data_IF_328266886741
#
_entry.id   IF_328266886741
#
_cell.length_a   1.000
_cell.length_b   1.000
_cell.length_c   1.000
_cell.angle_alpha   90.00
_cell.angle_beta   90.00
_cell.angle_gamma   90.00
#
_symmetry.space_group_name_H-M   'P 1'
#
loop_
_entity.id
_entity.type
_entity.pdbx_description
1 polymer ?
#
# COMPACT_ATOMS: atom_id res chain seq x y z
N UNK A 1 12.75 4.05 -26.47
CA UNK A 1 11.34 3.65 -27.33
C UNK A 1 10.42 3.47 -25.67
N UNK A 2 9.57 3.78 -25.71
CA UNK A 2 8.27 3.76 -24.56
C UNK A 2 7.32 2.76 -25.05
N UNK A 3 7.30 1.94 -24.36
CA UNK A 3 5.93 0.39 -24.52
C UNK A 3 4.94 1.13 -24.03
N UNK A 4 3.80 1.62 -24.29
CA UNK A 4 2.67 2.26 -23.99
C UNK A 4 1.78 0.47 -24.01
N UNK A 5 1.25 -0.25 -23.04
CA UNK A 5 0.75 -1.21 -22.97
C UNK A 5 -1.17 -0.24 -22.82
N UNK A 6 -1.64 -0.47 -23.68
CA UNK A 6 -3.41 -0.28 -23.69
C UNK A 6 -4.13 -1.44 -23.65
N UNK A 7 -4.33 -2.19 -22.89
CA UNK A 7 -5.23 -2.84 -22.94
C UNK A 7 -7.13 -2.94 -22.74
N UNK A 8 -8.00 -2.99 -23.48
CA UNK A 8 -9.37 -2.43 -23.70
C UNK A 8 -9.68 -4.15 -23.96
N UNK A 9 -10.87 -4.57 -22.75
CA UNK A 9 -11.25 -5.68 -22.47
C UNK A 9 -12.18 -6.30 -23.33
N UNK A 10 -11.77 -7.49 -24.20
CA UNK A 10 -13.08 -8.61 -24.50
C UNK A 10 -12.72 -9.44 -23.88
N UNK A 11 -14.07 -10.45 -23.00
CA UNK A 11 -14.15 -11.51 -22.03
C UNK A 11 -14.16 -12.54 -23.23
N UNK A 12 -12.71 -13.35 -23.08
CA UNK A 12 -12.66 -14.55 -23.41
C UNK A 12 -12.49 -15.63 -22.22
N UNK A 13 -13.04 -16.26 -21.90
CA UNK A 13 -12.71 -17.28 -20.25
C UNK A 13 -11.98 -18.25 -21.07
N UNK A 14 -10.98 -18.71 -20.34
CA UNK A 14 -10.33 -19.87 -20.32
C UNK A 14 -9.33 -19.78 -19.37
N UNK A 15 -9.29 -21.23 -18.60
CA UNK A 15 -8.71 -21.54 -17.43
C UNK A 15 -7.44 -21.77 -17.42
N UNK A 16 -6.80 -20.99 -16.03
CA UNK A 16 -5.48 -20.77 -16.30
C UNK A 16 -5.26 -20.38 -14.37
N UNK A 17 -4.22 -21.11 -13.58
CA UNK A 17 -3.84 -20.76 -11.92
C UNK A 17 -3.84 -19.13 -11.61
N UNK A 18 -5.04 -19.38 -10.61
CA UNK A 18 -5.10 -18.46 -9.53
C UNK A 18 -3.80 -17.25 -9.41
N UNK A 19 -4.06 -16.11 -10.35
CA UNK A 19 -3.21 -15.50 -10.16
C UNK A 19 -3.85 -14.46 -9.81
N UNK A 20 -3.98 -13.77 -8.42
CA UNK A 20 -4.80 -12.91 -7.96
C UNK A 20 -4.22 -11.31 -8.46
N UNK A 21 -4.84 -10.74 -9.65
CA UNK A 21 -4.53 -9.62 -9.95
C UNK A 21 -5.20 -8.04 -9.03
N UNK A 22 -4.32 -7.90 -8.31
CA UNK A 22 -4.73 -6.24 -7.78
C UNK A 22 -4.53 -5.32 -8.71
N UNK A 23 -5.61 -4.23 -9.31
CA UNK A 23 -5.43 -3.63 -10.47
C UNK A 23 -5.96 -2.21 -9.41
N UNK A 24 -4.35 -1.30 -9.24
CA UNK A 24 -4.28 -0.02 -8.69
C UNK A 24 -4.99 0.97 -9.89
N UNK A 25 -5.82 1.94 -9.51
CA UNK A 25 -5.74 3.14 -10.14
C UNK A 25 -4.98 3.90 -10.63
N UNK A 26 -3.75 3.61 -10.42
CA UNK A 26 -2.58 4.79 -10.08
C UNK A 26 -1.69 4.31 -11.07
N UNK A 27 -0.75 4.96 -11.91
CA UNK A 27 0.33 4.11 -12.48
C UNK A 27 1.32 4.75 -11.91
N UNK A 28 2.44 3.98 -11.79
CA UNK A 28 3.99 4.40 -11.38
C UNK A 28 4.74 3.51 -12.77
N UNK A 29 5.37 5.11 -12.60
CA UNK A 29 6.35 5.31 -14.20
C UNK A 29 7.95 5.19 -13.64
N UNK A 30 8.80 4.23 -13.94
CA UNK A 30 10.23 4.17 -13.45
C UNK A 30 10.83 4.47 -15.04
N UNK A 31 11.46 5.29 -14.89
CA UNK A 31 12.27 6.08 -15.76
C UNK A 31 13.67 5.72 -15.57
N UNK A 32 14.58 4.24 -16.19
CA UNK A 32 15.54 4.37 -15.61
C UNK A 32 16.91 4.83 -16.28
N UNK A 33 18.13 5.42 -15.94
CA UNK A 33 19.35 6.19 -16.48
C UNK A 33 20.49 5.02 -16.27
N UNK A 34 21.17 5.13 -16.89
CA UNK A 34 22.71 4.43 -16.33
C UNK A 34 23.27 4.66 -15.01
N UNK A 35 22.67 5.49 -14.48
CA UNK A 35 23.39 5.97 -12.99
C UNK A 35 22.04 6.46 -12.16
N UNK A 36 20.91 6.57 -12.41
CA UNK A 36 20.00 7.23 -12.20
C UNK A 36 18.43 6.74 -12.45
N UNK A 37 17.48 6.84 -11.32
CA UNK A 37 16.05 6.24 -11.70
C UNK A 37 15.14 7.83 -11.63
N UNK A 38 14.38 7.83 -12.04
CA UNK A 38 12.97 8.66 -11.86
C UNK A 38 11.82 8.18 -11.73
N UNK A 39 11.19 8.04 -10.71
CA UNK A 39 9.65 8.24 -10.15
C UNK A 39 8.75 8.55 -10.36
N UNK A 40 7.70 9.04 -11.34
CA UNK A 40 6.68 9.21 -11.39
C UNK A 40 5.56 8.49 -11.03
N UNK A 41 4.77 9.45 -10.54
CA UNK A 41 3.24 8.56 -10.20
C UNK A 41 2.19 9.59 -10.51
N UNK A 42 1.24 8.89 -11.04
CA UNK A 42 -0.42 9.79 -11.67
C UNK A 42 -1.75 8.77 -11.46
N UNK A 43 -2.50 9.07 -10.70
CA UNK A 43 -3.98 8.51 -10.99
C UNK A 43 -4.24 8.29 -12.18
N UNK A 44 -5.18 7.54 -12.39
CA UNK A 44 -6.03 7.21 -14.02
C UNK A 44 -7.23 8.07 -13.63
N UNK A 45 -8.03 7.69 -12.12
CA UNK A 45 -8.86 8.59 -12.55
C UNK A 45 -8.84 10.24 -12.08
N UNK A 46 -9.47 10.77 -13.06
CA UNK A 46 -9.67 11.91 -12.90
C UNK A 46 -9.96 12.83 -11.69
N UNK A 47 -9.49 13.72 -11.02
CA UNK A 47 -9.77 14.12 -9.63
C UNK A 47 -10.64 14.68 -9.48
N UNK A 48 -12.47 14.52 -9.36
CA UNK A 48 -13.26 14.94 -9.03
C UNK A 48 -13.37 16.47 -8.02
N UNK A 49 -14.28 17.22 -8.46
CA UNK A 49 -14.12 18.77 -9.17
C UNK A 49 -13.91 18.93 -7.70
N UNK A 50 -12.20 19.53 -7.77
CA UNK A 50 -11.40 20.36 -6.63
C UNK A 50 -11.47 20.08 -4.88
N UNK A 51 -10.84 18.68 -5.00
CA UNK A 51 -10.95 18.67 -3.42
C UNK A 51 -10.36 19.96 -2.90
N UNK A 52 -11.81 20.23 -1.93
CA UNK A 52 -11.36 21.20 -0.47
C UNK A 52 -10.19 20.67 -0.18
N UNK A 53 -9.02 21.70 -0.05
CA UNK A 53 -8.04 21.08 0.87
C UNK A 53 -8.69 20.93 1.88
N UNK A 54 -8.73 19.81 2.93
CA UNK A 54 -8.69 20.44 4.27
C UNK A 54 -7.90 20.77 5.04
N UNK A 55 -8.12 21.97 5.81
CA UNK A 55 -7.58 23.02 6.30
C UNK A 55 -7.85 22.20 7.79
N UNK A 56 -6.39 22.12 8.34
CA UNK A 56 -5.53 21.49 8.04
C UNK A 56 -5.61 20.08 7.41
N UNK A 57 -4.41 19.66 6.64
CA UNK A 57 -4.22 18.23 5.77
C UNK A 57 -4.33 17.45 6.85
N UNK A 58 -4.92 16.20 6.16
CA UNK A 58 -4.75 14.80 7.14
C UNK A 58 -3.60 13.90 7.50
N UNK A 59 -3.13 13.61 8.10
CA UNK A 59 -2.18 12.77 8.00
C UNK A 59 -2.20 11.17 8.26
N UNK A 60 -1.60 10.34 7.85
CA UNK A 60 -1.93 8.93 8.05
C UNK A 60 -0.87 8.58 8.89
N UNK A 61 -1.29 6.80 9.43
CA UNK A 61 -0.09 5.66 9.83
C UNK A 61 -1.05 4.59 9.11
N UNK A 62 -0.39 3.82 8.51
CA UNK A 62 -0.85 2.54 8.09
C UNK A 62 0.41 1.37 8.32
N UNK A 63 -0.14 0.47 9.36
CA UNK A 63 0.68 -0.86 9.85
C UNK A 63 0.05 -2.07 9.99
N UNK A 64 0.79 -3.03 10.03
CA UNK A 64 -0.32 -4.41 9.95
C UNK A 64 -0.09 -4.29 12.18
N UNK A 65 -1.83 -4.59 12.48
CA UNK A 65 -1.95 -4.83 14.00
C UNK A 65 -3.38 -5.60 13.64
N UNK A 66 -2.81 -6.63 14.72
CA UNK A 66 -3.59 -7.40 15.06
C UNK A 66 -4.99 -7.09 15.40
N UNK A 67 -6.07 -7.32 15.26
CA UNK A 67 -7.21 -7.16 15.52
C UNK A 67 -7.88 -5.96 15.71
N UNK A 68 -7.50 -5.02 14.76
CA UNK A 68 -7.46 -3.79 14.81
C UNK A 68 -7.16 -2.99 13.05
N UNK A 69 -8.05 -1.45 12.68
CA UNK A 69 -7.49 -0.80 11.58
C UNK A 69 -6.26 -0.69 11.15
N UNK A 70 -5.73 -1.03 10.20
CA UNK A 70 -4.09 -0.98 9.38
C UNK A 70 -3.85 0.60 9.63
N UNK A 71 -4.93 1.27 9.08
CA UNK A 71 -5.15 2.77 8.66
C UNK A 71 -5.79 3.58 10.23
N UNK A 72 -4.62 4.13 10.47
CA UNK A 72 -4.95 5.12 11.43
C UNK A 72 -4.71 6.85 11.29
N UNK A 73 -5.54 7.57 11.81
CA UNK A 73 -5.13 9.36 11.57
C UNK A 73 -3.48 9.36 12.38
N UNK A 74 -2.88 10.37 11.74
CA UNK A 74 -1.87 10.82 12.95
C UNK A 74 -2.68 11.57 14.45
N UNK A 75 -1.89 11.24 15.59
CA UNK A 75 -2.08 11.33 16.39
C UNK A 75 -2.31 13.12 16.97
N UNK A 76 -1.77 13.77 15.75
CA UNK A 76 -1.42 15.14 15.75
C UNK A 76 -2.18 15.85 15.18
N UNK A 77 -3.13 14.87 14.62
CA UNK A 77 -4.50 15.43 13.91
C UNK A 77 -6.11 15.34 14.25
N UNK A 78 -5.29 14.69 15.82
CA UNK A 78 -6.82 13.67 16.65
C UNK A 78 -7.26 14.91 17.36
N UNK A 79 -7.91 15.81 17.55
CA UNK A 79 -9.16 16.90 18.68
C UNK A 79 -9.15 16.27 19.60
N UNK A 80 -8.64 16.88 20.66
CA UNK A 80 -9.25 16.25 22.14
C UNK A 80 -10.71 15.76 22.44
N UNK A 81 -11.61 16.40 21.58
CA UNK A 81 -12.97 15.43 21.62
C UNK A 81 -13.08 14.39 20.57
N UNK A 82 -12.38 14.00 19.55
CA UNK A 82 -12.21 13.20 18.77
C UNK A 82 -12.15 11.80 19.34
N UNK A 83 -12.53 10.83 19.33
CA UNK A 83 -11.91 9.13 19.14
C UNK A 83 -10.89 9.43 18.36
N UNK A 84 -9.44 8.60 18.83
CA UNK A 84 -8.59 8.56 18.43
C UNK A 84 -8.47 7.07 17.32
N UNK A 85 -9.54 6.69 17.31
CA UNK A 85 -9.66 5.32 16.75
C UNK A 85 -10.89 5.93 15.49
N UNK A 86 -10.55 5.57 14.15
CA UNK A 86 -11.69 6.20 13.12
C UNK A 86 -11.66 4.89 11.91
N UNK A 87 -12.78 4.31 11.92
CA UNK A 87 -12.58 2.84 10.71
C UNK A 87 -12.05 3.51 9.24
N UNK A 88 -11.58 2.30 8.74
CA UNK A 88 -11.07 2.99 7.47
C UNK A 88 -11.91 3.04 6.55
N UNK A 89 -13.41 2.83 6.81
CA UNK A 89 -14.73 2.80 5.63
C UNK A 89 -14.94 4.69 5.97
N UNK A 90 -14.97 4.73 7.10
CA UNK A 90 -14.73 6.46 7.49
C UNK A 90 -14.03 7.64 6.97
N UNK A 91 -12.45 7.03 7.18
CA UNK A 91 -11.36 7.93 6.42
C UNK A 91 -11.26 7.46 4.83
N UNK A 92 -11.62 6.98 4.43
CA UNK A 92 -11.60 6.67 2.88
C UNK A 92 -12.83 6.68 1.93
N UNK A 93 -13.95 7.03 2.54
CA UNK A 93 -15.16 7.33 2.29
C UNK A 93 -14.87 8.81 0.97
N UNK A 94 -14.14 9.41 1.67
CA UNK A 94 -14.08 10.44 0.26
C UNK A 94 -12.97 10.15 -1.31
N UNK A 95 -12.31 8.82 -0.90
CA UNK A 95 -11.74 7.95 -2.45
C UNK A 95 -13.06 7.25 -3.15
N UNK A 96 -12.44 7.22 -3.99
CA UNK A 96 -12.91 5.94 -4.88
C UNK A 96 -13.52 4.55 -4.16
N UNK A 97 -14.35 4.32 -4.45
CA UNK A 97 -14.52 3.01 -3.55
C UNK A 97 -13.33 1.85 -3.93
N UNK A 98 -13.08 1.84 -5.18
CA UNK A 98 -11.93 0.95 -5.27
C UNK A 98 -10.53 1.12 -4.33
N UNK A 99 -10.60 2.09 -3.36
CA UNK A 99 -9.27 2.56 -2.80
C UNK A 99 -9.77 1.65 -1.38
N UNK A 100 -11.12 1.95 -1.20
CA UNK A 100 -11.43 0.89 0.47
C UNK A 100 -11.50 -0.10 0.18
N UNK A 101 -11.76 -0.72 -1.09
CA UNK A 101 -11.89 -2.25 -1.68
C UNK A 101 -10.56 -3.23 -2.03
N UNK A 102 -9.61 -2.00 -2.24
CA UNK A 102 -8.18 -2.45 -1.91
C UNK A 102 -7.76 -2.64 -1.03
N UNK A 103 -7.86 -1.76 0.21
CA UNK A 103 -7.42 -1.73 1.90
C UNK A 103 -7.72 -3.07 2.44
N UNK A 104 -9.27 -3.02 1.96
CA UNK A 104 -10.04 -3.99 3.15
C UNK A 104 -9.69 -5.68 2.00
N UNK A 105 -9.62 -5.90 0.58
CA UNK A 105 -8.20 -6.98 0.51
C UNK A 105 -6.79 -7.16 0.95
N UNK A 106 -6.51 -6.21 1.18
CA UNK A 106 -4.63 -6.23 1.84
C UNK A 106 -4.72 -6.40 3.12
N UNK A 107 -6.39 -5.93 3.51
CA UNK A 107 -5.68 -6.29 5.08
C UNK A 107 -6.39 -8.00 5.72
N UNK A 108 -7.54 -8.18 5.01
CA UNK A 108 -7.56 -9.56 4.57
C UNK A 108 -6.74 -10.54 4.52
N UNK A 109 -6.29 -10.42 3.29
CA UNK A 109 -4.67 -11.31 3.55
C UNK A 109 -4.11 -11.54 4.53
N UNK A 110 -3.54 -10.01 4.89
CA UNK A 110 -2.35 -10.35 6.31
C UNK A 110 -3.66 -10.85 7.26
N UNK A 111 -4.63 -10.81 7.69
CA UNK A 111 -5.63 -11.07 8.89
C UNK A 111 -5.55 -12.94 8.50
N UNK A 112 -5.94 -13.13 7.36
CA UNK A 112 -6.48 -15.07 7.07
C UNK A 112 -4.97 -15.58 7.36
N UNK A 113 -3.40 -14.65 6.96
CA UNK A 113 -2.40 -15.57 6.96
C UNK A 113 -2.40 -15.56 8.89
N UNK A 114 -2.31 -14.07 9.67
CA UNK A 114 -2.27 -13.78 10.37
C UNK A 114 -2.72 -15.40 11.85
N UNK A 115 -4.00 -15.08 10.89
CA UNK A 115 -5.25 -16.39 11.62
C UNK A 115 -4.56 -18.23 11.99
N UNK A 116 -4.37 -18.13 10.42
CA UNK A 116 -4.15 -19.24 10.16
C UNK A 116 -2.69 -19.36 10.86
N UNK A 117 -1.82 -18.94 10.55
CA UNK A 117 -0.10 -19.20 10.91
C UNK A 117 0.08 -18.74 12.35
N UNK A 118 -0.36 -18.17 12.58
CA UNK A 118 -0.09 -17.79 14.19
C UNK A 118 -1.40 -18.00 15.47
N UNK A 119 -2.33 -17.51 15.18
CA UNK A 119 -3.48 -18.07 16.50
C UNK A 119 -4.01 -19.17 16.27
N UNK A 120 -3.70 -19.69 15.00
CA UNK A 120 -4.72 -21.45 15.38
C UNK A 120 -3.49 -21.89 15.66
N UNK A 121 -2.08 -21.95 15.40
CA UNK A 121 -1.26 -22.70 15.89
C UNK A 121 -0.80 -22.15 17.19
N UNK A 122 -1.42 -21.00 17.45
CA UNK A 122 -0.37 -20.44 18.87
C UNK A 122 1.19 -20.39 18.52
N UNK A 123 1.86 -20.53 17.50
CA UNK A 123 3.13 -19.91 17.48
C UNK A 123 3.00 -18.57 17.33
N UNK A 124 3.36 -17.61 17.98
CA UNK A 124 3.15 -15.75 17.80
C UNK A 124 4.43 -15.83 17.54
N UNK A 125 5.49 -16.39 17.20
CA UNK A 125 6.81 -16.18 16.28
C UNK A 125 6.90 -17.18 15.06
N UNK A 126 5.51 -17.58 14.39
CA UNK A 126 5.28 -17.99 12.88
C UNK A 126 5.55 -16.56 12.38
N UNK A 127 6.10 -16.75 11.25
CA UNK A 127 6.20 -15.51 10.04
C UNK A 127 4.58 -15.59 9.56
N UNK A 128 4.16 -14.51 9.43
CA UNK A 128 2.61 -14.13 8.91
C UNK A 128 2.69 -15.20 7.42
N UNK A 129 3.51 -14.41 6.72
CA UNK A 129 3.48 -14.52 4.87
C UNK A 129 4.18 -16.00 5.03
N UNK A 130 4.12 -16.93 4.11
CA UNK A 130 4.63 -18.67 3.55
C UNK A 130 6.37 -18.24 3.25
N UNK A 131 6.55 -17.62 2.84
CA UNK A 131 7.17 -16.84 1.86
C UNK A 131 8.06 -15.85 1.49
N UNK A 132 9.02 -15.28 1.36
CA UNK A 132 9.24 -13.77 1.00
C UNK A 132 8.88 -12.99 -0.31
N UNK A 133 8.35 -14.28 -0.82
CA UNK A 133 7.52 -13.32 -2.32
C UNK A 133 6.23 -13.21 -1.80
N UNK A 134 5.55 -13.65 -0.95
CA UNK A 134 3.93 -13.75 -0.33
C UNK A 134 4.50 -12.41 0.09
N UNK A 135 5.55 -12.45 1.02
CA UNK A 135 5.72 -10.79 1.92
C UNK A 135 5.79 -9.50 0.89
N UNK A 136 6.22 -9.94 0.18
CA UNK A 136 6.91 -8.90 -0.87
C UNK A 136 5.62 -8.33 -1.84
N UNK A 137 5.30 -9.16 -1.95
CA UNK A 137 4.12 -8.97 -2.97
C UNK A 137 2.62 -7.53 -2.18
N UNK A 138 2.72 -8.34 -0.90
CA UNK A 138 1.75 -7.99 0.24
C UNK A 138 2.47 -6.60 0.55
N UNK A 139 3.39 -6.19 1.05
CA UNK A 139 4.64 -5.24 1.47
C UNK A 139 4.61 -4.07 0.09
N UNK A 140 4.68 -4.65 -1.10
CA UNK A 140 4.46 -3.71 -2.55
C UNK A 140 2.98 -3.12 -2.96
N UNK A 141 1.50 -4.18 -2.11
CA UNK A 141 0.12 -3.69 -2.31
C UNK A 141 0.39 -2.62 -1.61
N UNK A 142 0.64 -2.56 -0.16
CA UNK A 142 0.53 -1.88 1.14
C UNK A 142 1.16 -0.55 0.81
N UNK A 143 2.35 -0.46 0.09
CA UNK A 143 2.85 0.58 -0.42
C UNK A 143 2.08 1.56 -1.45
N UNK A 144 1.88 0.50 -2.49
CA UNK A 144 1.27 1.12 -3.82
C UNK A 144 -0.13 2.12 -2.61
N UNK A 145 -1.13 1.33 -2.26
CA UNK A 145 -2.23 1.53 -1.66
C UNK A 145 -1.83 2.99 -0.82
N UNK A 146 -0.58 2.99 0.09
CA UNK A 146 -0.29 4.23 0.93
C UNK A 146 -0.16 5.44 -0.12
N UNK A 147 0.40 5.23 -1.19
CA UNK A 147 0.75 6.04 -1.89
C UNK A 147 -0.37 6.42 -2.84
N UNK A 148 -1.43 5.60 -2.88
CA UNK A 148 -2.79 6.25 -3.47
C UNK A 148 -3.87 7.16 -2.45
N UNK A 149 -3.45 6.66 -1.22
CA UNK A 149 -3.88 7.46 0.06
C UNK A 149 -2.95 8.73 -0.08
N UNK A 150 -2.28 9.43 -0.03
CA UNK A 150 -1.53 10.58 -0.34
C UNK A 150 -1.59 11.73 -1.41
N UNK A 151 -1.60 10.45 -2.67
CA UNK A 151 -2.28 11.71 -3.90
C UNK A 151 -3.82 12.43 -3.81
N UNK A 152 -4.71 11.26 -2.48
CA UNK A 152 -5.42 11.90 -1.84
C UNK A 152 -6.36 13.28 -1.77
N UNK A 153 -6.99 13.34 -1.36
CA UNK A 153 -7.95 14.86 -1.55
C UNK A 153 -7.43 15.35 -0.05
N UNK A 154 -6.97 16.53 -0.14
CA UNK A 154 -6.72 16.84 1.61
C UNK A 154 -5.92 16.18 2.44
N UNK A 155 -4.93 15.13 1.57
CA UNK A 155 -3.67 13.90 2.22
C UNK A 155 -2.84 14.95 2.71
N UNK A 156 -1.74 15.10 3.81
CA UNK A 156 -0.56 16.14 3.40
C UNK A 156 0.48 14.47 4.10
N UNK A 157 -0.13 13.60 4.49
CA UNK A 157 1.33 12.84 4.18
C UNK A 157 0.78 11.35 4.67
N UNK A 158 1.41 10.10 4.77
CA UNK A 158 1.15 9.05 5.10
C UNK A 158 2.56 8.32 5.65
N UNK A 159 2.65 8.21 7.13
CA UNK A 159 3.32 6.44 7.37
C UNK A 159 3.17 5.63 6.97
N UNK A 160 4.11 4.81 6.07
CA UNK A 160 3.54 3.45 5.79
C UNK A 160 4.88 2.49 6.56
N UNK A 161 4.43 1.42 7.70
CA UNK A 161 5.52 0.30 7.89
C UNK A 161 5.44 -0.71 7.23
N UNK A 162 7.03 -0.85 6.32
CA UNK A 162 7.18 -1.89 5.91
C UNK A 162 7.62 -3.02 6.91
N UNK A 163 7.11 -4.05 7.38
CA UNK A 163 7.88 -4.94 8.39
C UNK A 163 8.63 -3.93 9.44
N UNK A 164 9.82 -3.69 9.62
CA UNK A 164 10.25 -2.88 10.90
C UNK A 164 10.54 -1.08 10.22
N UNK A 165 10.18 -1.09 8.68
CA UNK A 165 10.55 0.30 8.91
C UNK A 165 9.55 1.57 8.39
N UNK A 166 9.73 2.66 9.24
CA UNK A 166 9.03 3.76 8.73
C UNK A 166 9.66 3.88 7.41
N UNK A 167 8.23 4.57 6.84
CA UNK A 167 8.55 5.25 5.24
C UNK A 167 7.52 6.77 5.57
N UNK A 168 7.78 7.77 5.92
CA UNK A 168 7.10 9.06 5.35
C UNK A 168 7.02 9.06 4.12
N UNK A 169 5.54 9.00 3.46
CA UNK A 169 5.16 8.73 2.07
C UNK A 169 4.58 10.41 2.18
N UNK A 170 4.71 11.36 1.44
CA UNK A 170 4.42 13.07 1.11
C UNK A 170 4.81 13.46 -0.80
N UNK A 171 3.80 14.46 -0.96
CA UNK A 171 3.66 14.81 -2.20
C UNK A 171 5.28 15.49 -2.40
N UNK A 172 5.67 15.48 -3.90
CA UNK A 172 6.88 16.04 -3.64
C UNK A 172 8.75 15.51 -3.06
N UNK A 173 8.17 14.21 -2.63
CA UNK A 173 9.09 13.38 -1.89
C UNK A 173 9.25 11.85 -2.45
N UNK A 174 9.32 12.14 -3.56
CA UNK A 174 9.23 10.45 -4.01
C UNK A 174 10.42 9.88 -4.22
N UNK A 175 11.74 9.80 -3.28
CA UNK A 175 12.82 9.60 -3.19
C UNK A 175 13.03 8.67 -2.06
N UNK A 176 11.87 8.42 -1.57
CA UNK A 176 11.41 7.28 -0.58
C UNK A 176 11.09 5.91 -1.34
N UNK A 177 10.90 5.95 -2.81
CA UNK A 177 9.64 4.60 -3.61
C UNK A 177 11.58 4.04 -3.89
N UNK A 178 12.41 4.93 -4.19
CA UNK A 178 13.88 4.35 -4.39
C UNK A 178 14.43 3.00 -3.66
N UNK A 179 14.21 3.98 -2.06
CA UNK A 179 14.94 3.06 -1.29
C UNK A 179 13.69 1.90 -0.71
N UNK A 180 12.48 2.11 -0.78
CA UNK A 180 11.95 1.38 -0.35
C UNK A 180 12.08 -0.18 -1.36
N UNK A 181 11.91 0.21 -2.98
CA UNK A 181 12.20 -0.80 -3.91
C UNK A 181 13.26 -1.44 -3.72
N UNK A 182 14.32 -0.81 -3.62
CA UNK A 182 15.94 -1.22 -3.09
C UNK A 182 15.59 -2.18 -1.83
N UNK A 183 15.26 -2.07 -0.97
CA UNK A 183 14.90 -2.58 0.65
C UNK A 183 14.28 -4.03 -0.10
N UNK A 184 13.07 -3.94 -1.01
CA UNK A 184 12.47 -5.10 -1.47
C UNK A 184 13.12 -5.98 -2.21
N UNK A 185 14.02 -5.64 -2.63
CA UNK A 185 15.32 -6.23 -4.01
C UNK A 185 16.01 -7.25 -3.13
N UNK A 186 16.43 -6.42 -1.83
CA UNK A 186 17.37 -6.98 -1.19
C UNK A 186 16.51 -7.93 0.36
N UNK A 187 15.52 -7.63 0.62
CA UNK A 187 14.55 -9.18 0.73
C UNK A 187 14.16 -9.97 -0.03
N UNK A 188 14.52 -9.94 -1.31
CA UNK A 188 14.60 -11.39 -2.46
C UNK A 188 15.96 -12.31 -2.59
N UNK A 189 16.56 -10.78 -2.40
CA UNK A 189 18.31 -11.77 -2.35
C UNK A 189 18.75 -12.13 -1.22
N UNK A 190 18.28 -11.55 -0.21
CA UNK A 190 18.60 -12.67 1.08
C UNK A 190 18.05 -14.08 0.85
N UNK A 191 16.89 -14.08 0.39
CA UNK A 191 16.16 -15.27 -0.44
C UNK A 191 16.95 -16.14 -0.67
N UNK A 192 18.15 -15.75 -1.79
CA UNK A 192 18.91 -16.69 -2.53
C UNK A 192 19.98 -17.45 -1.35
N UNK A 193 20.58 -16.91 -0.57
CA UNK A 193 21.27 -17.36 0.58
C UNK A 193 20.58 -18.18 1.29
N UNK A 194 20.82 -19.15 1.43
CA UNK A 194 19.39 -19.68 2.19
C UNK A 194 19.78 -19.12 4.07
N UNK A 195 18.68 -19.08 4.47
CA UNK A 195 18.33 -18.39 5.85
C UNK A 195 19.42 -19.63 6.66
N UNK A 196 19.97 -19.02 7.81
CA UNK A 196 20.75 -19.80 8.69
C UNK A 196 19.75 -20.87 9.47
#
# INVERSE_FOLDING_TARGET
>A
MAHSYRGSMHRARENDSHRDHVFFDFVLKITTEPNNFTVEMMTIETPSPKPELSTPPRHYRIFPDYGTDFLRRAVEDIREDEQGYTEAEEELVLFPSSVLEMYNAWVDEWSDNWKRKVEDTQDYRAPVFSDRTEQLAWNVAGYMLAWRIVLGPGVGSVVYTAGSTDLLLERGNELVTERFLGDQIELLAMGAKGLP
#
